data_IF_109125208635
#
_entry.id   IF_109125208635
#
_cell.length_a   1.000
_cell.length_b   1.000
_cell.length_c   1.000
_cell.angle_alpha   90.00
_cell.angle_beta   90.00
_cell.angle_gamma   90.00
#
_symmetry.space_group_name_H-M   'P 1'
#
loop_
_entity.id
_entity.type
_entity.pdbx_description
1 polymer ?
#
# COMPACT_ATOMS: atom_id res chain seq x y z
N UNK A 1 -2.19 -10.53 2.03
CA UNK A 1 -2.77 -9.90 1.50
C UNK A 1 -2.35 -8.56 0.64
N UNK A 2 -2.19 -8.79 -0.92
CA UNK A 2 -2.61 -7.77 -1.46
C UNK A 2 -3.36 -7.20 -2.15
N UNK A 3 -3.93 -5.75 -2.25
CA UNK A 3 -4.70 -5.53 -3.01
C UNK A 3 -4.38 -3.98 -3.64
N UNK A 4 -4.53 -3.75 -4.72
CA UNK A 4 -4.11 -2.76 -5.75
C UNK A 4 -5.16 -1.74 -6.19
N UNK A 5 -5.08 -0.75 -6.20
CA UNK A 5 -5.30 0.23 -6.93
C UNK A 5 -4.97 0.84 -7.78
N UNK A 6 -5.33 0.52 -8.97
CA UNK A 6 -4.43 0.94 -10.59
C UNK A 6 -5.36 1.75 -10.91
N UNK A 7 -4.32 3.20 -11.34
CA UNK A 7 -4.70 4.46 -11.70
C UNK A 7 -4.27 4.59 -13.31
N UNK A 8 -3.33 4.25 -13.35
CA UNK A 8 -2.09 4.11 -14.65
C UNK A 8 -0.92 3.48 -15.05
N UNK A 9 -1.80 1.87 -15.62
CA UNK A 9 -0.85 1.23 -16.08
C UNK A 9 -0.96 0.64 -17.28
N UNK A 10 -0.51 0.66 -18.05
CA UNK A 10 0.15 -0.09 -19.72
C UNK A 10 -0.77 -1.41 -19.38
N UNK A 11 -1.66 -1.44 -20.19
CA UNK A 11 -2.22 -2.77 -20.43
C UNK A 11 -3.04 -3.49 -19.16
N UNK A 12 -3.57 -2.97 -18.53
CA UNK A 12 -4.45 -2.78 -17.24
C UNK A 12 -5.63 -1.72 -16.85
N UNK A 13 -6.56 -2.29 -16.60
CA UNK A 13 -7.69 -1.21 -17.30
C UNK A 13 -7.71 -0.45 -15.11
N UNK A 14 -7.50 0.66 -15.56
CA UNK A 14 -8.04 1.59 -13.85
C UNK A 14 -9.13 0.82 -13.56
N UNK A 15 -8.73 0.77 -11.84
CA UNK A 15 -9.56 0.02 -10.92
C UNK A 15 -9.19 -0.89 -9.69
N UNK A 16 -9.76 -1.43 -9.05
CA UNK A 16 -9.32 -2.46 -7.70
C UNK A 16 -8.94 -3.75 -8.32
N UNK A 17 -8.02 -4.34 -7.36
CA UNK A 17 -7.54 -5.79 -8.11
C UNK A 17 -7.18 -6.32 -6.50
N UNK A 18 -7.43 -7.47 -6.88
CA UNK A 18 -6.46 -8.76 -6.02
C UNK A 18 -5.57 -9.29 -6.52
N UNK A 19 -4.24 -9.66 -5.29
CA UNK A 19 -3.38 -9.99 -6.13
C UNK A 19 -3.32 -11.73 -5.15
N UNK A 20 -3.43 -12.65 -6.34
CA UNK A 20 -3.74 -14.37 -6.00
C UNK A 20 -2.27 -14.53 -6.14
N UNK A 21 -1.50 -14.93 -4.88
CA UNK A 21 0.00 -15.28 -4.68
C UNK A 21 0.17 -16.80 -5.58
N UNK A 22 -0.94 -17.66 -5.07
CA UNK A 22 -0.45 -19.49 -5.77
C UNK A 22 -1.06 -19.42 -7.18
N UNK A 23 -1.43 -18.49 -7.53
CA UNK A 23 -2.27 -18.30 -9.01
C UNK A 23 -1.28 -16.96 -10.02
N UNK A 24 0.05 -16.54 -9.31
CA UNK A 24 0.24 -15.02 -9.43
C UNK A 24 -0.33 -14.24 -10.53
N UNK A 25 -1.54 -13.76 -10.23
CA UNK A 25 -2.25 -13.62 -10.89
C UNK A 25 -3.13 -11.90 -10.58
N UNK A 26 -2.85 -11.14 -11.36
CA UNK A 26 -4.04 -10.10 -10.35
C UNK A 26 -5.55 -10.50 -11.21
N UNK A 27 -6.39 -10.42 -9.86
CA UNK A 27 -7.87 -10.75 -10.02
C UNK A 27 -8.77 -9.36 -10.07
N UNK A 28 -9.68 -9.16 -10.59
CA UNK A 28 -10.35 -7.84 -11.21
C UNK A 28 -11.48 -8.08 -9.99
N UNK A 29 -11.44 -6.88 -9.28
CA UNK A 29 -12.27 -6.64 -8.18
C UNK A 29 -13.60 -5.60 -8.62
N UNK A 30 -13.05 -4.82 -8.88
CA UNK A 30 -14.22 -3.45 -9.26
C UNK A 30 -13.02 -2.53 -10.46
N UNK A 31 -14.29 -2.26 -11.68
CA UNK A 31 -13.49 -1.34 -12.80
C UNK A 31 -14.01 0.03 -11.90
N UNK A 32 -13.55 1.60 -12.32
CA UNK A 32 -13.83 2.66 -11.89
C UNK A 32 -13.20 3.53 -13.08
N UNK A 33 -13.85 4.50 -12.56
CA UNK A 33 -13.48 5.64 -14.19
C UNK A 33 -12.15 6.36 -13.38
N UNK A 34 -11.43 7.02 -13.98
CA UNK A 34 -10.26 8.34 -13.57
C UNK A 34 -10.52 8.72 -12.68
N UNK A 35 -11.48 9.48 -12.87
CA UNK A 35 -11.76 11.21 -11.99
C UNK A 35 -11.91 10.01 -10.56
N UNK A 36 -12.81 9.02 -10.42
CA UNK A 36 -13.20 8.39 -8.93
C UNK A 36 -11.63 7.32 -8.58
N UNK A 37 -11.22 6.87 -9.43
CA UNK A 37 -10.19 6.22 -8.96
C UNK A 37 -9.24 7.08 -7.99
N UNK A 38 -8.80 8.40 -8.95
CA UNK A 38 -8.01 9.62 -8.40
C UNK A 38 -8.21 10.49 -7.07
N UNK A 39 -9.50 10.20 -6.53
CA UNK A 39 -9.95 10.73 -5.96
C UNK A 39 -9.88 9.38 -4.27
N UNK A 40 -10.02 8.53 -4.67
CA UNK A 40 -10.01 6.92 -3.78
C UNK A 40 -8.76 6.74 -3.27
N UNK A 41 -7.26 7.33 -4.41
CA UNK A 41 -6.10 6.76 -4.10
C UNK A 41 -5.68 8.39 -3.06
N UNK A 42 -6.49 9.49 -3.49
CA UNK A 42 -5.54 10.74 -2.08
C UNK A 42 -6.50 10.42 -1.20
N UNK A 43 -7.38 9.75 -1.14
CA UNK A 43 -8.59 9.40 0.44
C UNK A 43 -7.57 8.82 1.13
N UNK A 44 -7.20 6.97 0.38
CA UNK A 44 -6.48 5.88 0.87
C UNK A 44 -5.47 6.36 1.13
N UNK A 45 -4.60 7.47 0.68
CA UNK A 45 -2.56 7.49 1.31
C UNK A 45 -3.36 8.59 2.31
N UNK A 46 -4.69 9.05 3.39
CA UNK A 46 -4.78 9.75 4.19
C UNK A 46 -4.34 11.55 3.44
N UNK A 47 -4.67 12.10 2.09
CA UNK A 47 -4.58 13.06 1.77
C UNK A 47 -3.35 13.75 1.42
N UNK A 48 -2.24 12.83 1.40
CA UNK A 48 -1.15 12.81 0.76
C UNK A 48 -0.92 12.85 -0.44
N UNK A 49 -0.56 14.22 -0.70
CA UNK A 49 -0.80 14.29 -2.46
C UNK A 49 0.29 13.65 -3.59
N UNK A 50 1.67 13.29 -2.83
CA UNK A 50 2.91 13.03 -3.48
C UNK A 50 2.75 11.28 -3.69
N UNK A 51 2.05 11.00 -2.71
CA UNK A 51 1.74 9.01 -1.96
C UNK A 51 0.42 8.99 -3.41
N UNK A 52 -0.84 9.62 -3.73
CA UNK A 52 -1.67 9.79 -4.28
C UNK A 52 -1.59 9.28 -5.67
N UNK A 53 -0.44 10.00 -5.84
CA UNK A 53 -0.17 10.22 -7.52
C UNK A 53 0.50 9.13 -8.01
N UNK A 54 0.82 8.48 -7.83
CA UNK A 54 1.78 6.50 -7.92
C UNK A 54 0.38 6.11 -8.98
N UNK A 55 1.13 5.81 -9.74
CA UNK A 55 0.67 4.68 -11.32
C UNK A 55 -0.45 3.79 -10.35
N UNK A 56 0.21 2.87 -9.88
CA UNK A 56 -0.22 1.74 -8.77
C UNK A 56 -0.21 2.41 -6.86
N UNK A 57 -0.98 2.28 -6.46
CA UNK A 57 -1.23 1.75 -4.57
C UNK A 57 -1.34 0.25 -4.39
N UNK A 58 -0.36 -0.39 -3.84
CA UNK A 58 -0.79 -2.06 -3.03
C UNK A 58 -1.15 -1.28 -1.78
N UNK A 59 -2.39 -1.74 -1.22
CA UNK A 59 -2.84 -1.92 -0.33
C UNK A 59 -2.04 -3.42 0.44
N UNK A 60 -1.06 -3.04 1.57
CA UNK A 60 -1.03 -4.51 2.62
C UNK A 60 -2.34 -4.63 3.08
N UNK A 61 -3.00 -6.13 3.35
CA UNK A 61 -4.29 -6.33 4.54
C UNK A 61 -3.48 -7.60 5.33
N UNK A 62 -4.21 -7.63 6.38
CA UNK A 62 -3.24 -8.85 6.80
C UNK A 62 -4.45 -9.68 7.63
N UNK A 63 -4.77 -11.06 6.94
CA UNK A 63 -5.51 -11.81 8.03
C UNK A 63 -5.39 -12.17 8.91
N UNK A 64 -5.76 -11.17 10.34
CA UNK A 64 -5.54 -11.97 11.33
C UNK A 64 -5.69 -12.49 12.16
N UNK A 65 -6.75 -14.19 11.86
CA UNK A 65 -6.62 -14.96 12.12
C UNK A 65 -6.14 -16.33 11.89
N UNK A 66 -5.14 -16.01 10.74
CA UNK A 66 -4.09 -17.30 10.32
C UNK A 66 -3.33 -16.67 11.55
N UNK A 67 -2.67 -15.91 11.77
CA UNK A 67 -1.67 -15.91 12.71
C UNK A 67 -1.70 -15.60 14.07
N UNK A 68 -3.06 -15.09 14.66
CA UNK A 68 -3.57 -16.17 15.75
C UNK A 68 -4.00 -17.22 16.19
N UNK A 69 -4.56 -17.96 15.17
CA UNK A 69 -4.47 -19.00 14.92
C UNK A 69 -2.99 -20.35 15.45
N UNK A 70 -2.04 -19.72 15.02
CA UNK A 70 -0.69 -19.69 15.43
C UNK A 70 -0.22 -19.52 16.72
N UNK A 71 -0.35 -17.79 16.94
CA UNK A 71 0.33 -17.58 18.07
C UNK A 71 -1.07 -17.25 19.17
N UNK A 72 -1.89 -18.40 18.59
CA UNK A 72 -3.07 -18.01 20.12
C UNK A 72 -2.67 -18.07 21.40
N UNK A 73 -3.14 -17.12 22.23
CA UNK A 73 -3.05 -16.19 23.47
C UNK A 73 -1.80 -15.85 23.58
N UNK A 74 -1.24 -15.20 22.73
CA UNK A 74 0.36 -14.59 22.48
C UNK A 74 0.04 -13.22 21.65
N UNK A 75 0.26 -11.95 22.93
CA UNK A 75 0.25 -10.81 21.57
C UNK A 75 1.50 -10.86 20.41
N UNK A 76 2.67 -11.16 20.05
CA UNK A 76 3.23 -11.20 19.40
C UNK A 76 2.68 -11.66 17.94
N UNK A 77 1.80 -12.12 18.03
CA UNK A 77 1.01 -12.63 16.77
C UNK A 77 1.07 -11.27 16.27
N UNK A 78 0.57 -10.29 16.65
CA UNK A 78 0.48 -9.18 15.86
C UNK A 78 1.83 -8.13 15.47
N UNK A 79 2.65 -8.23 16.24
CA UNK A 79 3.81 -7.75 16.46
C UNK A 79 4.77 -8.42 14.75
N UNK A 80 4.66 -10.10 14.76
CA UNK A 80 4.41 -11.20 13.75
C UNK A 80 4.13 -10.29 12.07
N UNK A 81 3.07 -9.69 12.67
CA UNK A 81 2.07 -9.44 11.55
C UNK A 81 2.98 -8.33 10.50
N UNK A 82 3.11 -7.13 11.57
CA UNK A 82 4.10 -5.73 11.23
C UNK A 82 5.35 -6.14 10.85
N UNK A 83 6.15 -6.99 11.45
CA UNK A 83 7.84 -7.35 10.71
C UNK A 83 7.20 -8.43 9.06
N UNK A 84 6.05 -8.88 8.71
CA UNK A 84 5.71 -9.66 7.49
C UNK A 84 5.49 -8.65 6.80
N UNK A 85 4.88 -7.49 7.20
CA UNK A 85 4.78 -6.43 6.30
C UNK A 85 5.74 -5.35 6.31
N UNK A 86 6.52 -5.35 6.77
CA UNK A 86 7.59 -4.35 6.86
C UNK A 86 8.70 -5.17 5.41
N UNK A 87 8.68 -6.49 5.99
CA UNK A 87 9.39 -7.25 5.37
C UNK A 87 9.61 -7.34 3.60
N UNK A 88 7.69 -7.26 3.24
CA UNK A 88 6.96 -7.71 2.07
C UNK A 88 7.27 -6.41 1.38
N UNK A 89 7.10 -5.07 1.79
CA UNK A 89 7.21 -3.71 1.49
C UNK A 89 8.69 -3.23 1.25
N UNK A 90 9.42 -4.29 1.86
CA UNK A 90 11.09 -3.79 1.24
C UNK A 90 11.46 -4.81 0.34
N UNK A 91 10.52 -5.76 0.06
CA UNK A 91 11.19 -6.87 -1.38
C UNK A 91 10.08 -6.13 -2.74
N UNK A 92 9.28 -5.34 -2.38
CA UNK A 92 8.50 -4.27 -2.94
C UNK A 92 9.76 -2.87 -3.85
N UNK A 93 10.33 -2.82 -2.49
CA UNK A 93 11.58 -1.49 -2.87
C UNK A 93 12.57 -2.02 -3.79
N UNK A 94 13.04 -3.18 -3.46
CA UNK A 94 13.81 -3.87 -4.30
C UNK A 94 13.52 -4.06 -5.70
N UNK A 95 12.41 -4.56 -5.69
CA UNK A 95 12.01 -4.97 -7.36
C UNK A 95 11.94 -3.95 -8.11
N UNK A 96 11.40 -2.75 -7.36
CA UNK A 96 10.97 -2.06 -8.39
C UNK A 96 12.65 -0.76 -8.69
N UNK A 97 13.37 -0.92 -7.89
CA UNK A 97 14.97 -0.42 -7.90
C UNK A 97 15.01 -1.17 -9.09
N UNK A 98 15.10 -2.50 -9.01
CA UNK A 98 15.98 -3.28 -10.12
C UNK A 98 15.21 -3.22 -11.55
N UNK A 99 14.11 -2.87 -11.47
CA UNK A 99 13.32 -2.29 -12.37
C UNK A 99 12.99 -1.08 -13.30
N UNK A 100 14.08 -0.40 -12.34
CA UNK A 100 14.06 1.12 -12.39
C UNK A 100 13.29 1.75 -12.11
N UNK A 101 12.65 1.74 -11.48
CA UNK A 101 11.52 2.61 -10.91
C UNK A 101 11.36 3.63 -9.20
N UNK A 102 10.81 4.11 -8.96
CA UNK A 102 10.67 4.25 -7.73
C UNK A 102 9.40 3.72 -6.93
N UNK A 103 9.96 3.68 -5.75
CA UNK A 103 8.74 3.64 -4.36
C UNK A 103 8.81 3.86 -3.33
N UNK A 104 7.60 3.65 -2.96
CA UNK A 104 7.39 4.14 -1.25
C UNK A 104 6.77 3.20 -0.29
N UNK A 105 6.61 3.07 1.01
CA UNK A 105 5.51 2.30 1.88
C UNK A 105 5.26 4.00 3.13
N UNK A 106 3.73 4.03 3.03
CA UNK A 106 3.41 5.05 4.05
C UNK A 106 2.81 3.97 5.13
N UNK A 107 2.47 4.32 6.04
CA UNK A 107 1.45 4.00 7.09
C UNK A 107 0.15 4.90 7.17
N UNK A 108 0.51 6.07 7.46
CA UNK A 108 -0.62 7.05 7.39
C UNK A 108 -1.60 6.53 6.21
N UNK A 109 -2.51 6.17 6.27
CA UNK A 109 -3.61 5.58 5.56
C UNK A 109 -4.63 6.03 6.04
N UNK A 110 -5.87 5.77 5.35
CA UNK A 110 -6.91 6.19 6.01
C UNK A 110 -7.95 4.64 5.58
N UNK A 111 -7.90 3.87 6.75
CA UNK A 111 -8.40 2.68 7.19
C UNK A 111 -9.79 2.50 6.96
N UNK A 112 -10.44 3.22 6.86
CA UNK A 112 -11.75 2.85 7.08
C UNK A 112 -12.16 3.35 4.98
N UNK A 113 -11.23 4.22 4.46
CA UNK A 113 -11.47 4.08 2.91
C UNK A 113 -10.43 2.77 2.65
N UNK A 114 -9.55 2.18 3.21
CA UNK A 114 -9.41 0.84 2.52
C UNK A 114 -10.10 -0.13 2.86
N UNK A 115 -10.70 -0.18 4.07
CA UNK A 115 -12.09 -1.09 4.53
C UNK A 115 -13.37 -1.15 3.32
N UNK A 116 -13.48 0.11 2.82
CA UNK A 116 -14.73 0.62 2.04
C UNK A 116 -14.61 -0.36 0.82
N UNK A 117 -13.27 0.08 0.51
CA UNK A 117 -13.10 0.24 -1.34
C UNK A 117 -12.71 -1.54 -1.47
N UNK A 118 -12.14 -2.06 -0.46
CA UNK A 118 -11.57 -3.79 -0.68
C UNK A 118 -12.40 -4.69 -0.28
N UNK A 119 -13.30 -4.25 0.98
CA UNK A 119 -14.33 -5.34 1.31
C UNK A 119 -13.95 -5.43 2.23
N UNK A 120 -13.04 -5.22 3.37
CA UNK A 120 -12.23 -5.58 4.43
C UNK A 120 -13.33 -5.23 6.24
N UNK A 121 -13.16 -6.14 6.91
CA UNK A 121 -14.03 -6.13 8.01
C UNK A 121 -13.24 -5.44 9.31
N UNK A 122 -12.16 -5.35 8.97
CA UNK A 122 -11.43 -4.44 9.66
C UNK A 122 -11.29 -5.31 11.29
N UNK A 123 -11.41 -6.49 11.48
CA UNK A 123 -11.41 -7.40 12.63
C UNK A 123 -11.24 -8.84 12.18
N UNK A 124 -11.03 -9.58 11.24
CA UNK A 124 -10.73 -10.62 10.80
C UNK A 124 -9.66 -9.96 9.57
N UNK A 125 -9.83 -8.97 8.90
CA UNK A 125 -8.84 -8.61 7.82
C UNK A 125 -9.23 -6.98 7.95
N UNK A 126 -7.65 -6.39 8.10
CA UNK A 126 -7.80 -5.48 8.33
C UNK A 126 -6.21 -4.74 7.22
N UNK A 127 -6.02 -3.41 7.45
CA UNK A 127 -5.24 -2.67 6.51
C UNK A 127 -4.01 -2.22 7.48
N UNK A 128 -2.79 -2.63 6.61
CA UNK A 128 -1.68 -2.53 7.64
C UNK A 128 -0.33 -1.53 6.92
N UNK A 129 -0.66 -1.16 5.29
CA UNK A 129 0.01 0.08 4.89
C UNK A 129 0.05 0.09 3.47
N UNK A 130 0.07 1.24 2.79
CA UNK A 130 0.18 1.44 1.44
C UNK A 130 1.75 1.40 0.94
N UNK A 131 1.71 0.69 0.09
CA UNK A 131 3.27 1.09 -0.88
C UNK A 131 2.39 1.48 -1.78
N UNK A 132 3.40 2.37 -2.56
CA UNK A 132 3.64 2.54 -4.53
C UNK A 132 4.56 2.35 -4.93
N UNK A 133 4.34 2.15 -6.24
CA UNK A 133 5.57 2.57 -7.20
C UNK A 133 5.18 3.18 -8.71
N UNK A 134 6.21 3.36 -9.18
CA UNK A 134 6.27 4.13 -10.64
C UNK A 134 7.36 4.53 -10.80
N UNK A 135 7.37 5.53 -12.23
CA UNK A 135 8.21 6.26 -13.14
C UNK A 135 8.89 7.36 -11.66
N UNK A 136 9.88 7.27 -11.79
CA UNK A 136 10.74 8.29 -10.75
C UNK A 136 10.35 9.61 -11.33
N UNK A 137 10.21 10.34 -10.35
CA UNK A 137 10.37 12.15 -10.46
C UNK A 137 11.78 12.22 -10.90
N UNK A 138 12.37 13.42 -11.41
CA UNK A 138 13.37 13.82 -11.96
C UNK A 138 13.64 14.81 -11.23
N UNK A 139 13.09 15.15 -10.45
CA UNK A 139 13.09 15.85 -9.33
C UNK A 139 12.98 15.20 -7.77
N UNK A 140 13.41 15.13 -7.04
CA UNK A 140 12.93 14.95 -5.32
C UNK A 140 13.54 15.91 -4.45
N UNK A 141 12.20 16.75 -4.15
CA UNK A 141 11.99 17.72 -2.95
C UNK A 141 11.82 16.66 -1.80
N UNK A 142 13.18 17.22 -0.45
CA UNK A 142 12.39 15.84 0.41
C UNK A 142 12.64 17.39 1.09
N UNK A 143 11.56 17.70 2.07
CA UNK A 143 11.24 18.23 3.55
C UNK A 143 11.26 18.14 4.40
N UNK A 144 12.21 18.23 5.20
CA UNK A 144 12.84 17.96 5.98
C UNK A 144 12.52 19.17 7.53
N UNK A 145 11.57 18.69 8.35
CA UNK A 145 11.19 19.64 9.67
C UNK A 145 12.51 20.11 10.71
N UNK A 146 13.23 20.68 10.39
CA UNK A 146 14.20 20.84 11.62
C UNK A 146 13.74 22.57 12.52
N UNK A 147 13.64 22.38 13.62
CA UNK A 147 12.84 23.36 13.85
C UNK A 147 14.28 23.90 15.13
N UNK A 148 15.05 22.95 15.29
CA UNK A 148 16.19 23.77 16.24
C UNK A 148 17.44 23.86 15.50
N UNK A 149 17.33 23.86 14.21
CA UNK A 149 18.28 24.21 13.04
C UNK A 149 19.85 23.19 13.37
N UNK A 150 19.35 21.94 14.16
CA UNK A 150 20.53 20.96 14.53
C UNK A 150 21.11 19.43 13.68
N UNK A 151 20.02 19.53 13.04
CA UNK A 151 19.82 18.05 11.88
C UNK A 151 20.63 18.30 10.54
N UNK A 152 20.37 19.80 10.04
CA UNK A 152 20.15 20.15 8.65
C UNK A 152 21.64 20.92 8.35
N UNK A 153 23.02 20.71 8.72
CA UNK A 153 24.27 21.36 8.93
C UNK A 153 24.88 21.43 7.06
#
# INVERSE_FOLDING_TARGET
>A
EAYLLVQRVDGLAPGLYHYHGIAHALVPLRAMPASDIAAQAHALVAGQAWFANAPVLVLMAARFQRNFWKYRNHSKAWRVVQLDAGHLSQNLYLSATELGYGAFVTGAINDECAEQLFELDGLATGAIAVCGFGTRAAEVVTTEFDPMGKVMR
#
